data_IF_534700557579
#
_entry.id   IF_534700557579
#
_cell.length_a   1.000
_cell.length_b   1.000
_cell.length_c   1.000
_cell.angle_alpha   90.00
_cell.angle_beta   90.00
_cell.angle_gamma   90.00
#
_symmetry.space_group_name_H-M   'P 1'
#
loop_
_entity.id
_entity.type
_entity.pdbx_description
1 polymer ?
#
# COMPACT_ATOMS: atom_id res chain seq x y z
N UNK A 1 48.81 54.22 66.87
CA UNK A 1 50.23 54.16 66.99
C UNK A 1 50.75 53.47 65.51
N UNK A 2 51.51 54.03 64.98
CA UNK A 2 52.21 54.32 64.75
C UNK A 2 53.52 54.15 65.57
N UNK A 3 54.46 53.30 64.83
CA UNK A 3 55.47 54.24 64.02
C UNK A 3 56.98 53.75 63.76
N UNK A 4 57.06 53.39 62.40
CA UNK A 4 58.61 53.53 62.80
C UNK A 4 59.27 51.98 62.35
N UNK A 5 61.20 52.12 62.14
CA UNK A 5 61.65 52.74 61.29
C UNK A 5 62.91 51.84 60.32
N UNK A 6 63.26 52.00 58.96
CA UNK A 6 64.06 51.88 57.90
C UNK A 6 65.56 51.54 58.84
N UNK A 7 65.72 50.28 57.91
CA UNK A 7 67.70 50.76 57.69
C UNK A 7 68.03 50.09 56.19
N UNK A 8 68.82 50.89 55.78
CA UNK A 8 69.21 51.51 54.73
C UNK A 8 70.87 50.69 54.27
N UNK A 9 71.28 50.17 52.84
CA UNK A 9 72.10 49.78 52.34
C UNK A 9 72.29 50.75 51.12
N UNK A 10 73.10 51.29 50.71
CA UNK A 10 73.52 52.05 49.63
C UNK A 10 74.29 51.06 48.76
N UNK A 11 74.38 51.02 47.46
CA UNK A 11 75.42 50.51 46.61
C UNK A 11 75.41 51.01 44.95
N UNK A 12 76.68 51.50 44.51
CA UNK A 12 77.05 52.63 43.98
C UNK A 12 76.59 52.36 42.24
N UNK A 13 76.37 53.66 41.65
CA UNK A 13 76.38 53.94 40.34
C UNK A 13 77.64 53.64 39.50
N UNK A 14 77.47 53.06 38.28
CA UNK A 14 78.67 53.10 37.23
C UNK A 14 77.58 53.53 35.89
N UNK A 15 78.35 54.43 35.45
CA UNK A 15 77.57 55.24 33.99
C UNK A 15 78.03 54.47 33.01
N UNK A 16 77.41 54.36 32.19
CA UNK A 16 78.38 54.19 30.72
C UNK A 16 77.95 55.63 30.22
N UNK A 17 78.50 56.37 29.08
CA UNK A 17 78.02 57.34 28.57
C UNK A 17 77.88 56.32 27.13
N UNK A 18 76.76 56.97 26.64
CA UNK A 18 76.38 56.94 25.22
C UNK A 18 75.89 58.01 24.44
N UNK A 19 77.26 58.32 22.89
CA UNK A 19 77.00 59.87 22.25
C UNK A 19 75.73 59.36 21.86
N UNK A 20 74.91 60.84 21.90
CA UNK A 20 73.78 61.26 20.91
C UNK A 20 73.90 61.36 19.23
N UNK A 21 73.81 60.62 18.19
CA UNK A 21 73.60 60.84 17.23
C UNK A 21 72.50 61.65 16.64
N UNK A 22 72.47 62.58 16.48
CA UNK A 22 70.55 63.14 16.02
C UNK A 22 70.50 62.90 15.02
N UNK A 23 69.58 61.79 13.97
CA UNK A 23 69.31 61.77 12.54
C UNK A 23 67.73 61.63 12.90
N UNK A 24 67.14 62.38 11.91
CA UNK A 24 65.74 62.87 11.34
C UNK A 24 64.77 61.90 11.89
N UNK A 25 63.82 62.49 12.43
CA UNK A 25 62.26 61.91 12.31
C UNK A 25 61.87 61.88 11.33
N UNK A 26 61.45 60.53 10.79
CA UNK A 26 60.26 60.65 9.87
C UNK A 26 59.48 59.43 10.61
N UNK A 27 58.43 60.58 10.09
CA UNK A 27 56.90 59.89 10.94
C UNK A 27 56.23 59.18 9.71
N UNK A 28 56.55 57.97 10.16
CA UNK A 28 55.71 56.63 9.43
C UNK A 28 54.37 56.47 9.84
N UNK A 29 53.28 56.39 9.47
CA UNK A 29 51.68 55.93 10.21
C UNK A 29 51.92 54.63 10.27
N UNK A 30 50.68 54.12 11.33
CA UNK A 30 50.84 52.59 11.43
C UNK A 30 50.36 52.19 10.27
N UNK A 31 50.98 51.54 9.35
CA UNK A 31 50.48 50.09 8.90
C UNK A 31 50.01 48.24 9.53
N UNK A 32 49.21 48.72 10.23
CA UNK A 32 48.91 47.74 10.96
C UNK A 32 48.72 47.04 9.26
N UNK A 33 49.56 45.87 9.20
CA UNK A 33 49.62 44.33 8.04
C UNK A 33 48.27 43.88 8.95
N UNK A 34 47.64 43.52 8.15
CA UNK A 34 45.76 42.23 8.53
C UNK A 34 46.68 40.92 8.52
N UNK A 35 47.17 40.68 9.93
CA UNK A 35 47.19 39.20 10.14
C UNK A 35 46.47 38.49 9.17
N UNK A 36 46.37 37.62 8.10
CA UNK A 36 45.76 37.21 7.54
C UNK A 36 45.42 35.86 8.35
N UNK A 37 44.11 35.90 9.03
CA UNK A 37 43.61 34.50 9.53
C UNK A 37 43.48 33.84 8.89
N UNK A 38 44.31 32.94 8.13
CA UNK A 38 44.12 31.51 7.15
C UNK A 38 42.63 30.87 8.23
N UNK A 39 41.38 31.27 7.96
CA UNK A 39 40.36 30.68 8.06
C UNK A 39 40.69 29.39 7.56
N UNK A 40 41.25 28.14 8.15
CA UNK A 40 40.80 27.29 7.58
C UNK A 40 39.27 26.47 7.80
N UNK A 41 38.98 26.80 6.03
CA UNK A 41 37.50 26.31 5.96
C UNK A 41 37.28 24.68 6.69
N UNK A 42 36.94 24.58 7.91
CA UNK A 42 36.43 23.39 7.82
C UNK A 42 35.20 23.19 7.12
N UNK A 43 35.83 22.25 6.37
CA UNK A 43 34.77 21.81 5.30
C UNK A 43 34.32 20.74 6.19
N UNK A 44 32.98 20.64 7.41
CA UNK A 44 32.14 19.69 7.81
C UNK A 44 31.43 19.14 6.44
N UNK A 45 31.87 18.48 5.54
CA UNK A 45 31.03 17.21 4.84
C UNK A 45 30.44 16.75 5.71
N UNK A 46 29.09 17.10 5.34
CA UNK A 46 27.90 16.34 6.12
C UNK A 46 27.96 14.66 5.62
N UNK A 47 28.72 14.12 7.03
CA UNK A 47 28.54 12.30 6.75
C UNK A 47 26.73 12.17 6.01
N UNK A 48 27.05 12.10 4.70
CA UNK A 48 25.71 11.46 4.13
C UNK A 48 25.91 10.04 5.16
N UNK A 49 24.87 10.24 5.47
CA UNK A 49 24.46 8.73 6.56
C UNK A 49 24.12 7.39 5.05
N UNK A 50 25.66 6.78 5.50
CA UNK A 50 25.35 5.70 4.15
C UNK A 50 24.48 5.04 4.21
N UNK A 51 24.46 4.91 3.31
CA UNK A 51 23.62 3.45 2.51
C UNK A 51 24.43 2.28 3.03
N UNK A 52 23.58 1.62 3.73
CA UNK A 52 24.07 0.05 4.33
C UNK A 52 24.51 -0.66 2.98
N UNK A 53 25.80 -1.41 3.84
CA UNK A 53 26.55 -2.05 3.01
C UNK A 53 25.55 -2.98 1.63
N UNK A 54 24.30 -3.58 1.80
CA UNK A 54 23.72 -4.68 1.38
C UNK A 54 22.34 -3.68 0.00
N UNK A 55 22.66 -2.04 0.61
CA UNK A 55 21.78 -1.21 -0.33
C UNK A 55 21.77 -1.60 -1.64
N UNK A 56 22.94 -1.26 -2.61
CA UNK A 56 23.62 -1.22 -3.40
C UNK A 56 22.77 -2.55 -4.23
N UNK A 57 23.04 -3.81 -3.40
CA UNK A 57 22.95 -5.51 -4.07
C UNK A 57 21.21 -5.60 -4.20
N UNK A 58 20.60 -5.20 -2.96
CA UNK A 58 19.38 -5.30 -3.28
C UNK A 58 18.53 -4.20 -4.15
N UNK A 59 18.99 -2.96 -4.04
CA UNK A 59 18.55 -2.07 -5.54
C UNK A 59 18.56 -2.91 -7.10
N UNK A 60 20.00 -3.75 -7.17
CA UNK A 60 19.87 -4.70 -8.15
C UNK A 60 19.31 -5.51 -8.37
N UNK A 61 19.17 -6.58 -6.96
CA UNK A 61 18.16 -7.66 -6.99
C UNK A 61 16.64 -6.79 -7.60
N UNK A 62 16.52 -5.98 -6.60
CA UNK A 62 14.77 -5.08 -6.98
C UNK A 62 14.65 -4.86 -8.56
N UNK A 63 15.93 -4.45 -9.26
CA UNK A 63 16.00 -3.94 -10.61
C UNK A 63 16.09 -4.83 -11.63
N UNK A 64 16.60 -6.48 -11.65
CA UNK A 64 16.62 -7.40 -12.31
C UNK A 64 15.34 -7.92 -12.35
N UNK A 65 14.98 -8.17 -10.90
CA UNK A 65 13.56 -8.69 -10.56
C UNK A 65 12.31 -7.53 -11.82
N UNK A 66 11.72 -6.48 -11.45
CA UNK A 66 11.38 -5.35 -11.84
C UNK A 66 11.32 -5.24 -13.65
N UNK A 67 12.62 -5.49 -13.72
CA UNK A 67 12.77 -5.71 -15.72
C UNK A 67 12.58 -6.64 -15.80
N UNK A 68 12.60 -7.87 -15.52
CA UNK A 68 12.23 -9.51 -15.62
C UNK A 68 10.80 -9.30 -15.29
N UNK A 69 9.84 -8.82 -14.69
CA UNK A 69 8.30 -8.30 -14.90
C UNK A 69 7.49 -7.56 -15.82
N UNK A 70 8.53 -6.41 -16.06
CA UNK A 70 7.86 -5.94 -17.41
C UNK A 70 8.18 -6.11 -19.13
N UNK A 71 9.21 -7.26 -18.87
CA UNK A 71 9.47 -7.63 -19.83
C UNK A 71 8.71 -8.74 -20.40
N UNK A 72 7.83 -9.27 -19.08
CA UNK A 72 6.72 -10.44 -19.33
C UNK A 72 5.39 -9.26 -19.09
N UNK A 73 5.06 -8.58 -19.10
CA UNK A 73 3.78 -7.27 -19.00
C UNK A 73 3.07 -7.70 -20.12
N UNK A 74 2.31 -8.35 -20.35
CA UNK A 74 1.07 -8.68 -21.24
C UNK A 74 0.21 -7.39 -21.25
N UNK A 75 0.17 -6.87 -22.76
CA UNK A 75 -1.18 -5.52 -22.68
C UNK A 75 -2.46 -6.37 -22.07
N UNK A 76 -3.52 -5.17 -21.38
CA UNK A 76 -4.84 -5.55 -20.85
C UNK A 76 -5.75 -6.65 -21.70
N UNK A 77 -5.25 -7.40 -21.22
CA UNK A 77 -6.00 -9.10 -21.45
C UNK A 77 -7.31 -8.61 -21.77
N UNK A 78 -7.78 -9.54 -22.68
CA UNK A 78 -8.99 -9.31 -23.64
C UNK A 78 -10.03 -9.91 -22.62
N UNK A 79 -10.25 -10.65 -21.69
CA UNK A 79 -10.93 -11.18 -21.60
C UNK A 79 -11.78 -10.03 -20.50
N UNK A 80 -11.17 -8.90 -19.71
CA UNK A 80 -11.62 -7.85 -18.76
C UNK A 80 -12.19 -7.09 -19.77
N UNK A 81 -11.82 -7.00 -21.46
CA UNK A 81 -12.96 -6.12 -22.29
C UNK A 81 -14.30 -6.69 -22.27
N UNK A 82 -13.79 -7.99 -22.46
CA UNK A 82 -15.08 -9.07 -23.07
C UNK A 82 -16.20 -9.07 -21.63
N UNK A 83 -15.47 -9.07 -20.52
CA UNK A 83 -16.53 -9.32 -19.44
C UNK A 83 -16.94 -7.91 -18.87
N UNK A 84 -16.34 -6.67 -19.40
CA UNK A 84 -16.73 -5.12 -18.97
C UNK A 84 -18.23 -4.77 -19.95
N UNK A 85 -17.93 -5.73 -21.06
CA UNK A 85 -19.14 -5.42 -22.47
C UNK A 85 -19.86 -6.25 -22.39
N UNK A 86 -20.08 -7.60 -22.20
CA UNK A 86 -20.89 -8.40 -21.45
C UNK A 86 -21.57 -7.92 -20.43
N UNK A 87 -21.51 -7.46 -19.29
CA UNK A 87 -21.93 -7.59 -17.84
C UNK A 87 -22.12 -6.31 -17.92
N UNK A 88 -22.10 -5.00 -18.22
CA UNK A 88 -21.73 -3.87 -18.26
C UNK A 88 -21.82 -3.14 -17.10
N UNK A 89 -20.45 -3.87 -16.18
CA UNK A 89 -20.39 -3.00 -14.73
C UNK A 89 -19.19 -2.04 -15.32
N UNK A 90 -19.07 -1.42 -13.76
CA UNK A 90 -18.05 -0.51 -14.19
C UNK A 90 -17.04 -0.67 -13.32
N UNK A 91 -15.68 -1.31 -13.46
CA UNK A 91 -14.46 -1.39 -12.47
C UNK A 91 -14.10 0.10 -12.24
N UNK A 92 -14.23 -0.27 -11.17
CA UNK A 92 -13.60 1.05 -10.21
C UNK A 92 -11.90 0.43 -9.40
N UNK A 93 -10.91 0.82 -9.58
CA UNK A 93 -9.83 0.10 -9.77
C UNK A 93 -8.81 1.07 -9.09
N UNK A 94 -8.14 1.23 -8.02
CA UNK A 94 -6.74 2.31 -7.41
C UNK A 94 -5.72 1.62 -7.38
N UNK A 95 -4.55 2.22 -7.78
CA UNK A 95 -3.19 1.23 -7.64
C UNK A 95 -2.90 1.69 -5.98
N UNK A 96 -2.34 1.00 -5.40
CA UNK A 96 -2.00 0.36 -4.40
C UNK A 96 -2.58 0.14 -3.37
N UNK A 97 -3.69 -0.40 -3.77
CA UNK A 97 -5.10 -0.33 -2.70
C UNK A 97 -5.55 -2.04 -3.25
N UNK A 98 -5.73 -2.59 -2.52
CA UNK A 98 -6.06 -4.10 -2.74
C UNK A 98 -7.44 -4.99 -2.84
N UNK A 99 -8.37 -3.30 -2.29
CA UNK A 99 -10.03 -3.60 -2.77
C UNK A 99 -9.79 -2.97 -4.06
N UNK A 100 -11.33 -3.82 -4.84
CA UNK A 100 -11.33 -3.44 -6.31
C UNK A 100 -13.27 -3.49 -6.19
N UNK A 101 -13.78 -2.42 -7.03
CA UNK A 101 -14.99 -2.23 -7.14
C UNK A 101 -15.59 -2.83 -8.06
N UNK A 102 -16.74 -3.41 -8.51
CA UNK A 102 -17.84 -3.50 -9.77
C UNK A 102 -18.76 -3.18 -9.17
N UNK A 103 -19.12 -1.78 -9.97
CA UNK A 103 -20.60 -1.68 -9.87
C UNK A 103 -21.59 -1.61 -11.06
N UNK A 104 -22.62 -1.80 -10.77
CA UNK A 104 -23.39 -1.71 -11.71
C UNK A 104 -24.97 -1.76 -10.98
N UNK A 105 -25.68 -0.66 -12.30
CA UNK A 105 -26.97 0.07 -12.05
C UNK A 105 -27.95 -1.24 -12.55
N UNK A 106 -29.21 -1.91 -12.34
CA UNK A 106 -29.59 -2.56 -12.64
C UNK A 106 -31.24 -1.95 -12.18
N UNK A 107 -32.08 -2.08 -13.82
CA UNK A 107 -33.44 -1.83 -13.49
C UNK A 107 -33.40 -0.80 -14.84
N UNK A 108 -32.77 -0.31 -15.80
CA UNK A 108 -33.00 0.56 -16.78
C UNK A 108 -33.69 0.03 -18.01
N UNK A 109 -34.77 0.21 -17.96
CA UNK A 109 -35.97 -0.17 -18.85
C UNK A 109 -36.57 0.87 -18.72
N UNK A 110 -37.29 1.83 -19.91
CA UNK A 110 -38.48 2.91 -19.85
C UNK A 110 -39.91 2.04 -19.50
N UNK A 111 -40.29 0.85 -19.30
CA UNK A 111 -41.13 -0.52 -19.15
C UNK A 111 -41.67 -0.60 -17.72
N UNK A 112 -40.96 -0.40 -16.83
CA UNK A 112 -40.85 -0.55 -15.27
C UNK A 112 -41.07 0.32 -14.45
N UNK A 113 -41.55 1.55 -14.46
CA UNK A 113 -41.61 2.57 -13.99
C UNK A 113 -42.36 2.66 -12.68
N UNK A 114 -42.22 1.47 -11.70
CA UNK A 114 -43.45 1.01 -10.74
C UNK A 114 -42.76 0.89 -9.28
N UNK A 115 -41.49 0.19 -9.79
CA UNK A 115 -40.33 -1.14 -8.91
C UNK A 115 -38.90 -0.38 -8.83
N UNK A 116 -38.11 -0.14 -8.05
CA UNK A 116 -37.26 -0.86 -7.54
C UNK A 116 -35.88 -0.12 -8.86
N UNK A 117 -35.47 1.17 -8.48
CA UNK A 117 -33.75 0.86 -8.88
C UNK A 117 -32.91 0.65 -8.57
N UNK A 118 -32.12 -0.32 -8.62
CA UNK A 118 -31.54 -1.18 -7.70
C UNK A 118 -29.77 -0.77 -8.07
N UNK A 119 -28.76 -0.14 -6.85
CA UNK A 119 -27.44 -0.09 -7.22
C UNK A 119 -26.71 -1.20 -6.67
N UNK A 120 -25.93 -2.13 -7.36
CA UNK A 120 -25.24 -3.20 -7.44
C UNK A 120 -23.82 -2.76 -7.27
N UNK A 121 -23.17 -3.43 -6.12
CA UNK A 121 -21.49 -2.91 -6.02
C UNK A 121 -21.18 -4.48 -5.56
N UNK A 122 -20.40 -4.76 -5.97
CA UNK A 122 -19.17 -5.84 -5.95
C UNK A 122 -18.02 -5.42 -5.25
N UNK A 123 -17.68 -5.99 -4.09
CA UNK A 123 -16.31 -5.42 -3.66
C UNK A 123 -15.70 -7.17 -3.57
N UNK A 124 -14.28 -7.09 -3.99
CA UNK A 124 -13.83 -8.34 -3.56
C UNK A 124 -12.09 -7.54 -3.07
N UNK A 125 -10.95 -8.80 -2.66
CA UNK A 125 -10.17 -7.87 -1.96
C UNK A 125 -8.99 -8.60 -2.88
N UNK A 126 -7.95 -8.56 -3.33
CA UNK A 126 -6.74 -8.85 -3.65
C UNK A 126 -5.81 -10.06 -2.69
N UNK A 127 -5.97 -9.75 -1.22
CA UNK A 127 -5.37 -10.32 0.05
C UNK A 127 -5.68 -11.46 0.24
N UNK A 128 -7.61 -12.04 -0.11
CA UNK A 128 -7.78 -13.43 0.56
C UNK A 128 -7.27 -14.29 -0.73
N UNK A 129 -6.37 -14.01 -1.68
CA UNK A 129 -5.80 -15.42 -2.77
C UNK A 129 -4.33 -15.96 -1.28
N UNK A 130 -4.00 -14.97 -0.66
CA UNK A 130 -2.66 -14.99 0.16
C UNK A 130 -3.02 -15.49 1.41
N UNK A 131 -4.64 -15.90 1.96
CA UNK A 131 -5.04 -15.78 3.18
C UNK A 131 -5.57 -17.08 3.45
N UNK A 132 -5.33 -17.92 2.09
CA UNK A 132 -5.80 -19.19 2.25
C UNK A 132 -4.74 -19.92 3.23
N UNK A 133 -4.92 -20.83 3.93
CA UNK A 133 -3.73 -21.91 5.22
C UNK A 133 -3.58 -22.41 4.17
N UNK A 134 -1.94 -22.26 3.23
CA UNK A 134 -1.92 -23.41 2.67
C UNK A 134 -2.15 -24.30 3.32
N UNK A 135 -2.84 -25.11 2.39
CA UNK A 135 -3.33 -26.60 2.98
C UNK A 135 -2.22 -27.13 3.58
N UNK A 136 -1.91 -27.77 5.00
CA UNK A 136 -0.98 -28.03 5.89
C UNK A 136 -0.30 -28.89 4.97
N UNK A 137 1.40 -29.47 5.34
CA UNK A 137 1.96 -30.23 5.40
C UNK A 137 1.01 -31.77 4.45
N UNK A 138 1.26 -31.82 3.31
CA UNK A 138 1.20 -33.15 2.78
C UNK A 138 2.23 -34.00 2.95
N UNK A 139 1.76 -34.79 4.18
CA UNK A 139 2.83 -35.93 4.25
C UNK A 139 3.95 -36.31 3.07
N UNK A 140 4.77 -36.12 3.28
CA UNK A 140 6.27 -36.66 2.33
C UNK A 140 5.91 -37.80 1.57
N UNK A 141 5.01 -38.63 2.05
CA UNK A 141 4.62 -40.39 1.65
C UNK A 141 4.18 -40.26 0.66
N UNK A 142 3.17 -39.25 -0.19
CA UNK A 142 2.59 -39.95 -1.56
C UNK A 142 3.12 -38.54 -2.65
N UNK A 143 4.49 -38.89 -2.58
CA UNK A 143 5.25 -39.40 -4.11
C UNK A 143 4.77 -40.63 -4.71
N UNK A 144 3.80 -40.17 -5.78
CA UNK A 144 3.18 -40.96 -6.58
C UNK A 144 4.34 -41.10 -7.77
N UNK A 145 4.10 -41.86 -8.74
CA UNK A 145 5.30 -41.68 -9.61
C UNK A 145 5.10 -40.94 -11.02
N UNK A 146 6.04 -40.48 -11.76
CA UNK A 146 5.56 -39.65 -12.92
C UNK A 146 4.59 -40.46 -14.30
N UNK A 147 3.29 -39.59 -13.83
CA UNK A 147 2.67 -40.77 -15.21
C UNK A 147 1.39 -39.58 -15.78
N UNK A 148 1.41 -38.68 -16.44
CA UNK A 148 0.29 -37.81 -17.07
C UNK A 148 0.94 -36.15 -17.28
N UNK A 149 1.31 -35.94 -18.50
CA UNK A 149 0.95 -34.87 -18.88
C UNK A 149 -0.58 -34.42 -19.26
N UNK A 150 -0.98 -33.84 -18.92
CA UNK A 150 -2.59 -33.21 -19.25
C UNK A 150 -3.40 -32.47 -18.40
N UNK A 151 -3.39 -33.26 -16.99
CA UNK A 151 -5.24 -32.49 -16.11
C UNK A 151 -3.94 -31.79 -14.88
N UNK A 152 -3.30 -30.32 -15.35
CA UNK A 152 -3.41 -29.54 -13.96
C UNK A 152 -4.79 -29.21 -13.64
N UNK A 153 -4.74 -29.91 -12.58
CA UNK A 153 -5.78 -29.31 -11.40
C UNK A 153 -5.38 -27.90 -11.31
N UNK A 154 -6.43 -27.03 -12.21
CA UNK A 154 -6.59 -25.63 -12.15
C UNK A 154 -7.20 -25.31 -10.52
N UNK A 155 -6.08 -25.58 -9.81
CA UNK A 155 -6.67 -25.53 -8.10
C UNK A 155 -7.22 -24.08 -8.44
N UNK A 156 -8.77 -24.07 -8.15
CA UNK A 156 -9.58 -22.61 -8.01
C UNK A 156 -9.48 -22.43 -6.69
N UNK A 157 -8.98 -20.89 -6.62
CA UNK A 157 -8.63 -20.35 -4.91
C UNK A 157 -10.18 -19.93 -4.51
N UNK A 158 -10.61 -19.91 -3.30
CA UNK A 158 -11.70 -19.93 -2.99
C UNK A 158 -11.67 -18.17 -3.06
N UNK A 159 -12.28 -17.18 -3.83
CA UNK A 159 -12.18 -15.49 -3.55
C UNK A 159 -13.74 -14.91 -2.85
N UNK A 160 -13.48 -14.37 -1.91
CA UNK A 160 -14.51 -13.64 -1.10
C UNK A 160 -15.00 -12.62 -2.06
N UNK A 161 -16.11 -12.34 -2.07
CA UNK A 161 -16.67 -11.23 -3.02
C UNK A 161 -18.02 -10.79 -2.11
N UNK A 162 -18.23 -9.42 -1.51
CA UNK A 162 -19.53 -9.03 -0.70
C UNK A 162 -20.06 -8.54 -1.98
N UNK A 163 -21.58 -8.74 -1.88
CA UNK A 163 -22.28 -7.78 -2.95
C UNK A 163 -23.29 -7.28 -1.72
N UNK A 164 -22.80 -5.97 -2.34
CA UNK A 164 -24.04 -5.09 -1.90
C UNK A 164 -25.23 -4.61 -3.08
N UNK A 165 -26.02 -4.44 -2.67
CA UNK A 165 -27.56 -4.37 -2.87
C UNK A 165 -28.44 -3.05 -2.68
N UNK A 166 -28.37 -1.89 -3.17
CA UNK A 166 -29.03 -0.68 -2.30
C UNK A 166 -30.13 -0.40 -3.25
N UNK A 167 -31.38 0.03 -2.34
CA UNK A 167 -32.62 0.34 -2.95
C UNK A 167 -33.24 1.76 -2.59
N UNK A 168 -33.23 2.54 -3.26
CA UNK A 168 -34.01 3.52 -2.87
C UNK A 168 -35.00 3.50 -2.16
N UNK A 169 -34.74 3.92 -0.77
CA UNK A 169 -35.98 4.45 -0.15
C UNK A 169 -36.08 3.04 0.94
N UNK A 170 -35.82 1.78 0.49
CA UNK A 170 -35.89 0.46 1.55
C UNK A 170 -34.51 -0.21 1.86
N UNK A 171 -33.25 0.56 2.01
CA UNK A 171 -32.63 0.33 2.55
C UNK A 171 -31.22 -0.54 1.67
N UNK A 172 -30.49 -1.78 2.10
CA UNK A 172 -28.77 -2.15 1.50
C UNK A 172 -29.24 -3.58 1.84
N UNK A 173 -28.96 -4.16 1.01
CA UNK A 173 -28.73 -5.64 1.40
C UNK A 173 -27.27 -6.11 1.03
N UNK A 174 -26.01 -6.61 2.14
CA UNK A 174 -24.90 -7.34 1.50
C UNK A 174 -25.48 -8.56 1.57
N UNK A 175 -24.93 -9.29 0.81
CA UNK A 175 -24.81 -10.86 0.62
C UNK A 175 -23.04 -11.25 0.43
N UNK A 176 -22.59 -11.84 1.52
CA UNK A 176 -21.25 -12.38 1.37
C UNK A 176 -20.96 -13.97 0.78
N UNK A 177 -20.25 -13.68 -0.20
CA UNK A 177 -20.41 -14.35 -1.59
C UNK A 177 -18.64 -15.18 -1.46
N UNK A 178 -18.52 -16.41 -1.66
CA UNK A 178 -16.98 -17.05 -2.00
C UNK A 178 -17.19 -17.72 -3.64
N UNK A 179 -17.02 -17.30 -4.46
CA UNK A 179 -16.48 -17.30 -6.18
C UNK A 179 -15.72 -18.91 -5.63
N UNK A 180 -16.00 -20.03 -6.13
CA UNK A 180 -14.70 -21.31 -6.24
C UNK A 180 -15.39 -22.02 -7.29
N UNK A 181 -14.47 -22.62 -8.24
CA UNK A 181 -14.41 -23.91 -9.25
C UNK A 181 -15.51 -23.35 -10.03
N UNK A 182 -16.14 -22.31 -10.58
CA UNK A 182 -16.61 -21.60 -11.73
C UNK A 182 -18.35 -21.38 -10.78
N UNK A 183 -18.50 -21.74 -9.82
CA UNK A 183 -19.87 -21.28 -8.96
C UNK A 183 -19.16 -20.40 -7.86
N UNK A 184 -20.59 -19.35 -7.26
CA UNK A 184 -20.25 -18.43 -6.49
C UNK A 184 -21.89 -18.84 -5.33
N UNK A 185 -20.81 -19.34 -3.72
CA UNK A 185 -21.86 -19.90 -2.61
C UNK A 185 -22.08 -18.49 -2.04
N UNK A 186 -22.72 -18.50 -1.57
CA UNK A 186 -23.49 -17.60 -0.85
C UNK A 186 -22.99 -18.01 0.86
N UNK A 187 -22.49 -17.21 1.65
CA UNK A 187 -22.11 -17.64 3.39
C UNK A 187 -23.14 -16.63 4.51
N UNK A 188 -23.36 -15.47 4.14
CA UNK A 188 -24.13 -14.61 4.82
C UNK A 188 -25.19 -13.90 4.06
N UNK A 189 -26.52 -13.36 4.85
CA UNK A 189 -26.91 -12.07 3.72
C UNK A 189 -27.60 -11.45 5.37
N UNK A 190 -27.05 -10.14 5.17
CA UNK A 190 -26.94 -9.25 6.31
C UNK A 190 -28.41 -7.86 5.52
N UNK A 191 -29.09 -7.49 6.08
CA UNK A 191 -29.97 -5.99 5.67
C UNK A 191 -29.70 -4.92 6.93
N UNK A 192 -29.35 -4.06 6.24
CA UNK A 192 -29.35 -2.78 6.57
C UNK A 192 -30.29 -1.40 6.26
N UNK A 193 -30.62 -0.82 6.92
CA UNK A 193 -32.08 0.07 6.85
C UNK A 193 -31.38 1.58 6.15
N UNK A 194 -30.37 1.69 6.62
CA UNK A 194 -29.51 2.42 6.00
C UNK A 194 -28.41 2.36 5.22
N UNK A 195 -28.68 2.91 3.98
CA UNK A 195 -27.89 2.98 2.32
C UNK A 195 -26.07 3.31 2.81
N UNK A 196 -26.23 4.34 3.41
CA UNK A 196 -24.66 4.99 4.13
C UNK A 196 -23.62 3.87 4.21
N UNK A 197 -24.49 3.17 5.77
CA UNK A 197 -23.79 2.26 6.46
C UNK A 197 -23.15 0.87 5.78
N UNK A 198 -24.02 0.46 4.65
CA UNK A 198 -23.67 -0.45 4.13
C UNK A 198 -22.56 0.02 3.43
N UNK A 199 -22.47 0.98 2.54
CA UNK A 199 -21.35 1.14 1.66
C UNK A 199 -19.95 2.13 2.14
N UNK A 200 -20.24 2.78 3.76
CA UNK A 200 -19.10 3.34 3.94
C UNK A 200 -17.93 2.19 4.57
N UNK A 201 -16.72 1.97 4.06
CA UNK A 201 -15.49 1.60 4.43
C UNK A 201 -14.96 2.39 5.67
N UNK A 202 -15.60 3.73 6.26
CA UNK A 202 -14.76 4.06 7.96
C UNK A 202 -14.67 3.01 8.95
N UNK A 203 -13.36 2.91 9.64
CA UNK A 203 -13.99 2.29 11.21
C UNK A 203 -14.69 2.36 11.89
N UNK A 204 -15.51 3.38 11.83
CA UNK A 204 -17.11 3.69 12.39
C UNK A 204 -18.28 2.60 11.97
N UNK A 205 -17.98 2.98 10.96
CA UNK A 205 -19.32 2.15 10.49
C UNK A 205 -19.07 0.58 9.84
N UNK A 206 -17.70 0.45 10.06
CA UNK A 206 -17.25 -1.09 10.63
C UNK A 206 -17.55 -1.56 11.79
N UNK A 207 -17.41 -0.82 12.69
CA UNK A 207 -17.81 -0.94 14.14
C UNK A 207 -19.67 -1.31 14.44
N UNK A 208 -19.90 -0.27 13.81
CA UNK A 208 -21.56 -0.01 13.81
C UNK A 208 -22.67 -1.27 13.11
N UNK A 209 -21.67 -1.64 11.84
CA UNK A 209 -21.79 -3.40 11.03
C UNK A 209 -22.29 -4.27 11.96
N UNK A 210 -20.93 -4.48 12.75
CA UNK A 210 -20.71 -5.54 13.98
C UNK A 210 -21.53 -5.96 14.94
N UNK A 211 -22.31 -4.48 15.50
CA UNK A 211 -23.50 -4.75 16.49
C UNK A 211 -24.42 -4.81 15.64
N UNK A 212 -25.13 -4.92 14.35
CA UNK A 212 -26.28 -5.59 13.81
C UNK A 212 -26.52 -7.22 13.41
N UNK A 213 -27.39 -7.18 13.71
CA UNK A 213 -27.82 -8.43 13.30
C UNK A 213 -27.29 -8.89 11.67
N UNK A 214 -26.55 -10.17 12.04
CA UNK A 214 -25.46 -10.35 10.32
C UNK A 214 -27.10 -11.82 9.45
N UNK A 215 -27.72 -11.74 10.26
CA UNK A 215 -28.76 -13.08 9.53
C UNK A 215 -28.79 -14.18 10.14
N UNK A 216 -29.17 -15.33 10.43
CA UNK A 216 -29.26 -16.83 10.72
C UNK A 216 -28.09 -17.13 9.46
N UNK A 217 -27.36 -18.42 10.00
CA UNK A 217 -26.68 -19.23 9.03
C UNK A 217 -27.05 -19.55 7.80
N UNK A 218 -26.54 -19.28 6.26
CA UNK A 218 -27.62 -19.04 5.02
C UNK A 218 -27.66 -20.68 4.82
N UNK A 219 -27.02 -21.82 5.47
CA UNK A 219 -26.75 -23.69 5.39
C UNK A 219 -28.41 -23.86 6.27
N UNK A 220 -28.78 -23.06 7.06
CA UNK A 220 -30.06 -23.61 7.56
C UNK A 220 -31.73 -22.72 7.28
N UNK A 221 -31.20 -21.92 6.41
CA UNK A 221 -32.47 -21.49 5.55
C UNK A 221 -33.33 -22.32 5.09
N UNK A 222 -34.54 -22.25 4.66
CA UNK A 222 -35.25 -23.35 3.82
C UNK A 222 -34.96 -23.27 2.57
N UNK A 223 -34.27 -24.55 1.67
CA UNK A 223 -33.90 -24.96 0.75
C UNK A 223 -34.22 -24.12 -0.56
N UNK A 224 -35.79 -23.61 -0.43
CA UNK A 224 -36.11 -23.16 -1.85
C UNK A 224 -35.92 -21.43 -1.77
N UNK A 225 -35.42 -21.32 -0.55
CA UNK A 225 -35.25 -19.52 0.05
C UNK A 225 -34.08 -19.82 -0.84
N UNK A 226 -33.12 -20.54 -0.50
CA UNK A 226 -31.49 -21.00 -0.54
C UNK A 226 -31.48 -20.77 -2.23
N UNK A 227 -32.07 -21.21 -2.84
CA UNK A 227 -32.42 -21.33 -4.32
C UNK A 227 -32.63 -20.20 -4.89
N UNK A 228 -33.41 -19.28 -4.22
CA UNK A 228 -33.95 -17.80 -4.85
C UNK A 228 -33.66 -16.93 -4.68
N UNK A 229 -32.08 -17.24 -3.61
CA UNK A 229 -30.93 -16.23 -3.35
C UNK A 229 -30.31 -16.59 -4.61
N UNK A 230 -30.21 -17.81 -5.27
CA UNK A 230 -28.96 -17.72 -5.97
C UNK A 230 -29.46 -16.95 -7.37
N UNK A 231 -30.89 -18.14 -7.29
CA UNK A 231 -31.55 -16.58 -8.96
C UNK A 231 -31.38 -15.26 -8.87
N UNK A 232 -31.69 -14.90 -7.28
CA UNK A 232 -31.94 -13.75 -7.07
C UNK A 232 -29.86 -13.16 -7.36
N UNK A 233 -29.42 -13.59 -7.33
CA UNK A 233 -27.90 -12.76 -7.62
C UNK A 233 -27.61 -12.99 -9.49
N UNK A 234 -28.44 -14.48 -9.48
CA UNK A 234 -27.79 -14.51 -10.90
C UNK A 234 -28.54 -13.65 -12.00
N UNK A 235 -30.11 -13.52 -11.94
CA UNK A 235 -30.60 -12.43 -12.39
C UNK A 235 -29.76 -10.84 -12.65
N UNK A 236 -29.07 -10.51 -11.44
CA UNK A 236 -28.24 -9.63 -11.61
C UNK A 236 -26.92 -9.46 -11.96
N UNK A 237 -26.39 -10.56 -12.48
CA UNK A 237 -25.20 -10.77 -13.35
C UNK A 237 -24.23 -11.30 -11.92
N UNK A 238 -24.35 -11.82 -10.70
CA UNK A 238 -23.51 -12.49 -10.32
C UNK A 238 -23.67 -14.22 -10.22
N UNK A 239 -23.16 -14.43 -11.45
CA UNK A 239 -23.25 -16.33 -11.93
C UNK A 239 -22.10 -16.60 -12.09
N UNK A 240 -21.90 -17.48 -12.74
CA UNK A 240 -20.59 -18.27 -12.99
C UNK A 240 -19.50 -17.71 -14.10
N UNK A 241 -19.99 -16.74 -14.39
CA UNK A 241 -19.09 -15.94 -15.71
C UNK A 241 -18.35 -14.94 -14.45
N UNK A 242 -18.81 -14.12 -13.61
CA UNK A 242 -18.56 -13.18 -12.79
C UNK A 242 -17.22 -14.56 -11.48
N UNK A 243 -17.99 -15.67 -11.10
CA UNK A 243 -16.93 -16.73 -10.59
C UNK A 243 -15.58 -16.77 -10.96
N UNK A 244 -15.85 -17.17 -12.27
CA UNK A 244 -14.43 -17.20 -13.26
C UNK A 244 -13.88 -16.30 -13.40
N UNK A 245 -14.15 -15.06 -13.44
CA UNK A 245 -13.74 -13.57 -14.11
C UNK A 245 -12.79 -13.39 -12.44
N UNK A 246 -13.50 -13.33 -11.26
CA UNK A 246 -12.87 -12.94 -10.10
C UNK A 246 -11.12 -13.18 -10.05
N UNK A 247 -11.07 -14.79 -9.99
CA UNK A 247 -10.05 -15.42 -9.83
C UNK A 247 -8.94 -14.55 -11.03
N UNK A 248 -9.05 -14.94 -12.33
CA UNK A 248 -8.49 -14.13 -13.23
C UNK A 248 -8.17 -12.58 -13.25
N UNK A 249 -8.66 -12.14 -12.50
CA UNK A 249 -8.54 -10.56 -12.34
C UNK A 249 -7.80 -10.40 -11.22
N UNK A 250 -8.03 -10.33 -10.33
CA UNK A 250 -7.10 -10.92 -9.38
C UNK A 250 -5.37 -11.22 -9.48
N UNK A 251 -5.28 -12.42 -10.03
CA UNK A 251 -3.77 -12.19 -10.57
C UNK A 251 -3.51 -11.43 -11.33
N UNK A 252 -4.57 -10.84 -12.37
CA UNK A 252 -4.04 -9.46 -13.04
C UNK A 252 -3.33 -8.44 -12.01
N UNK A 253 -4.24 -8.23 -11.29
CA UNK A 253 -4.06 -7.14 -10.50
C UNK A 253 -2.91 -7.13 -9.38
N UNK A 254 -2.42 -8.12 -8.60
CA UNK A 254 -1.66 -8.51 -7.98
C UNK A 254 -0.06 -8.49 -8.70
N UNK A 255 -0.16 -9.01 -9.75
CA UNK A 255 1.15 -8.68 -11.25
C UNK A 255 1.43 -7.04 -11.10
N UNK A 256 0.68 -6.45 -11.51
CA UNK A 256 0.62 -4.96 -11.66
C UNK A 256 1.23 -4.04 -9.89
N UNK A 257 0.31 -4.84 -8.97
CA UNK A 257 0.82 -3.94 -7.72
C UNK A 257 2.22 -4.82 -7.19
N UNK A 258 2.58 -5.89 -7.59
CA UNK A 258 3.98 -6.43 -7.51
C UNK A 258 5.01 -5.50 -8.10
N UNK A 259 4.64 -5.40 -9.29
CA UNK A 259 5.48 -4.13 -9.92
C UNK A 259 5.53 -2.92 -9.50
N UNK A 260 4.62 -2.39 -9.16
CA UNK A 260 4.65 -1.15 -8.39
C UNK A 260 5.03 -1.50 -7.07
N UNK A 261 5.33 -2.57 -6.06
CA UNK A 261 5.86 -2.52 -4.90
C UNK A 261 7.32 -2.56 -5.54
N UNK A 262 7.66 -3.20 -6.44
CA UNK A 262 9.16 -3.49 -6.98
C UNK A 262 9.97 -2.48 -7.06
N UNK A 263 9.25 -1.30 -7.65
CA UNK A 263 9.32 -0.10 -8.10
C UNK A 263 9.59 0.92 -6.73
N UNK A 264 8.35 0.90 -5.95
CA UNK A 264 8.44 1.67 -4.17
C UNK A 264 9.51 1.51 -3.56
N UNK A 265 9.95 0.45 -3.65
CA UNK A 265 11.34 -0.40 -2.71
C UNK A 265 12.47 -0.29 -3.13
N UNK A 266 12.40 -0.40 -4.80
CA UNK A 266 13.86 0.25 -5.43
C UNK A 266 14.03 1.81 -5.09
N UNK A 267 13.06 2.40 -5.16
CA UNK A 267 13.12 4.16 -4.78
C UNK A 267 13.20 4.48 -3.87
N UNK A 268 12.60 3.55 -2.70
CA UNK A 268 13.03 3.45 -1.10
C UNK A 268 14.27 2.76 -0.53
N UNK A 269 15.06 2.11 -1.16
CA UNK A 269 16.54 1.27 -0.59
C UNK A 269 17.44 2.72 -1.97
N UNK A 270 17.02 2.88 -2.88
CA UNK A 270 17.95 3.91 -3.27
C UNK A 270 17.85 5.54 -2.59
N UNK A 271 16.87 5.84 -2.00
CA UNK A 271 17.04 7.44 -1.39
C UNK A 271 17.84 7.38 -0.29
#
# INVERSE_FOLDING_TARGET
MSSQLFRTSLRALVRPSLAKNVVAVSRITPRVMPAFQVARPFSSTFARMSTGSVDSDLVHKLDEELQYEKSNEESEPEFIKEFLEANSFKLEDKPGVDEVSLTRTFGNEKLHKLRDEGRIRVLFSISDINNTPSEGFLPEDDMIEPGNEEDEEIVSFPVRASVTIEKDGQGAVTIDTVAQDGEIVIESVMYYKDNKLANEQSAEADWQRRGLYIGPQFSELDENLQQLYERYLEERGINSALANFLPDYIEYKEQKEYIQWLDNMKKFVAA
#
